data_IF_761673545340
#
_entry.id   IF_761673545340
#
_cell.length_a   1.000
_cell.length_b   1.000
_cell.length_c   1.000
_cell.angle_alpha   90.00
_cell.angle_beta   90.00
_cell.angle_gamma   90.00
#
_symmetry.space_group_name_H-M   'P 1'
#
loop_
_entity.id
_entity.type
_entity.pdbx_description
1 polymer ?
#
# COMPACT_ATOMS: atom_id res chain seq x y z
N UNK A 1 -33.18 -10.20 -81.23
CA UNK A 1 -32.55 -10.45 -82.24
C UNK A 1 -30.87 -9.99 -81.54
N UNK A 2 -30.20 -10.44 -81.89
CA UNK A 2 -28.56 -10.77 -81.19
C UNK A 2 -27.91 -9.23 -81.06
N UNK A 3 -26.81 -9.59 -80.76
CA UNK A 3 -25.83 -8.60 -80.80
C UNK A 3 -25.24 -7.68 -79.46
N UNK A 4 -24.32 -7.70 -78.46
CA UNK A 4 -22.51 -7.69 -78.67
C UNK A 4 -22.64 -8.13 -77.59
N UNK A 5 -21.03 -8.50 -77.15
CA UNK A 5 -20.18 -8.34 -75.96
C UNK A 5 -19.53 -7.24 -76.31
N UNK A 6 -19.00 -6.98 -74.84
CA UNK A 6 -17.44 -6.41 -74.74
C UNK A 6 -17.49 -6.03 -73.25
N UNK A 7 -15.59 -6.59 -73.13
CA UNK A 7 -14.96 -6.93 -71.81
C UNK A 7 -14.47 -5.87 -71.25
N UNK A 8 -14.19 -5.28 -70.35
CA UNK A 8 -13.61 -4.72 -69.86
C UNK A 8 -13.62 -5.31 -67.92
N UNK A 9 -12.15 -6.12 -67.18
CA UNK A 9 -11.04 -5.55 -67.45
C UNK A 9 -10.86 -4.87 -65.85
N UNK A 10 -10.55 -5.65 -65.14
CA UNK A 10 -9.19 -4.99 -63.68
C UNK A 10 -10.06 -4.01 -63.03
N UNK A 11 -10.02 -4.00 -61.58
CA UNK A 11 -9.14 -3.37 -60.63
C UNK A 11 -9.74 -2.71 -59.71
N UNK A 12 -10.33 -2.66 -58.80
CA UNK A 12 -10.24 -2.46 -57.01
C UNK A 12 -9.43 -3.05 -56.01
N UNK A 13 -8.30 -2.47 -56.32
CA UNK A 13 -7.20 -3.25 -54.90
C UNK A 13 -7.44 -2.99 -53.47
N UNK A 14 -8.11 -4.16 -52.65
CA UNK A 14 -8.19 -3.67 -51.25
C UNK A 14 -6.64 -3.71 -50.58
N UNK A 15 -6.75 -2.36 -50.35
CA UNK A 15 -5.76 -1.98 -49.40
C UNK A 15 -5.82 -2.97 -47.49
N UNK A 16 -5.84 -3.90 -47.22
CA UNK A 16 -5.85 -4.39 -45.98
C UNK A 16 -4.14 -4.37 -45.19
N UNK A 17 -3.73 -3.20 -44.75
CA UNK A 17 -2.47 -3.01 -44.38
C UNK A 17 -2.53 -3.71 -42.71
N UNK A 18 -1.75 -4.82 -43.05
CA UNK A 18 -1.78 -6.07 -41.91
C UNK A 18 -0.82 -5.99 -41.25
N UNK A 19 -0.08 -5.18 -40.43
CA UNK A 19 1.17 -4.90 -39.81
C UNK A 19 1.71 -6.19 -39.12
N UNK A 20 2.74 -6.83 -40.32
CA UNK A 20 4.03 -7.63 -40.06
C UNK A 20 4.06 -7.15 -38.34
N UNK A 21 4.05 -8.15 -37.29
CA UNK A 21 5.15 -8.34 -36.37
C UNK A 21 5.77 -8.91 -36.63
N UNK A 22 7.17 -8.38 -37.24
CA UNK A 22 8.07 -9.84 -37.22
C UNK A 22 8.44 -10.31 -36.14
N UNK A 23 8.39 -12.22 -35.99
CA UNK A 23 9.08 -12.71 -35.69
C UNK A 23 9.90 -13.05 -35.32
N UNK A 24 11.24 -12.32 -35.71
CA UNK A 24 12.54 -12.37 -35.15
C UNK A 24 12.92 -12.66 -33.99
N UNK A 25 11.90 -11.68 -32.88
CA UNK A 25 12.15 -10.72 -31.21
C UNK A 25 12.89 -11.88 -30.31
N UNK A 26 12.14 -13.03 -30.80
CA UNK A 26 12.04 -14.11 -29.83
C UNK A 26 12.62 -15.51 -30.56
N UNK A 27 13.00 -15.85 -31.22
CA UNK A 27 12.82 -17.04 -31.65
C UNK A 27 14.62 -17.74 -30.77
N UNK A 28 15.03 -16.45 -30.42
CA UNK A 28 16.53 -16.71 -29.77
C UNK A 28 16.65 -17.21 -28.64
N UNK A 29 15.41 -16.68 -28.04
CA UNK A 29 15.11 -17.33 -26.81
C UNK A 29 14.53 -18.21 -26.30
N UNK A 30 14.39 -19.31 -27.47
CA UNK A 30 13.40 -20.76 -28.03
C UNK A 30 14.55 -21.63 -26.89
N UNK A 31 15.56 -21.62 -28.00
CA UNK A 31 16.99 -22.46 -26.70
C UNK A 31 17.22 -22.75 -25.50
N UNK A 32 16.85 -21.33 -24.88
CA UNK A 32 16.69 -21.18 -23.10
C UNK A 32 15.36 -21.71 -22.42
N UNK A 33 13.79 -21.61 -23.19
CA UNK A 33 12.48 -21.78 -22.86
C UNK A 33 12.84 -23.50 -22.63
N UNK A 34 13.11 -24.02 -23.96
CA UNK A 34 13.40 -25.67 -24.01
C UNK A 34 13.89 -26.10 -23.38
N UNK A 35 14.96 -25.54 -22.65
CA UNK A 35 16.02 -26.51 -21.76
C UNK A 35 15.61 -26.16 -20.08
N UNK A 36 14.17 -26.03 -19.87
CA UNK A 36 13.41 -25.56 -18.78
C UNK A 36 14.50 -25.44 -17.41
N UNK A 37 15.23 -24.41 -17.60
CA UNK A 37 16.10 -23.93 -16.80
C UNK A 37 15.59 -23.40 -15.23
N UNK A 38 14.38 -23.11 -15.16
CA UNK A 38 13.82 -23.02 -14.47
C UNK A 38 12.87 -24.16 -13.60
N UNK A 39 13.33 -25.33 -14.06
CA UNK A 39 12.48 -26.69 -13.68
C UNK A 39 11.60 -26.63 -14.22
N UNK A 40 10.93 -28.11 -13.81
CA UNK A 40 9.07 -28.62 -14.68
C UNK A 40 8.30 -27.72 -13.91
N UNK A 41 6.91 -27.38 -14.38
CA UNK A 41 6.21 -27.18 -13.31
C UNK A 41 5.97 -28.27 -12.43
N UNK A 42 5.67 -27.97 -11.05
CA UNK A 42 5.65 -28.86 -9.74
C UNK A 42 4.28 -29.42 -10.15
N UNK A 43 4.41 -30.59 -10.54
CA UNK A 43 2.95 -31.23 -10.73
C UNK A 43 2.03 -30.85 -9.81
N UNK A 44 0.60 -30.62 -10.51
CA UNK A 44 -0.25 -29.55 -9.59
C UNK A 44 -0.63 -30.57 -8.35
N UNK A 45 -0.23 -30.41 -7.20
CA UNK A 45 -0.19 -31.35 -5.89
C UNK A 45 -1.62 -30.90 -5.90
N UNK A 46 -2.17 -32.88 -6.09
CA UNK A 46 -3.86 -33.13 -6.00
C UNK A 46 -4.50 -32.59 -4.93
N UNK A 47 -4.84 -31.72 -5.28
CA UNK A 47 -6.00 -30.58 -4.11
C UNK A 47 -6.56 -31.61 -3.49
N UNK A 48 -6.39 -31.72 -2.32
CA UNK A 48 -7.00 -32.11 -1.45
C UNK A 48 -8.13 -31.68 -0.71
N UNK A 49 -9.33 -32.46 -1.18
CA UNK A 49 -10.78 -31.21 -0.62
C UNK A 49 -10.86 -31.42 0.48
N UNK A 50 -10.36 -30.43 1.73
CA UNK A 50 -10.86 -30.93 2.97
C UNK A 50 -11.99 -30.80 3.35
N UNK A 51 -12.78 -31.44 3.25
CA UNK A 51 -14.41 -31.42 3.61
C UNK A 51 -14.35 -30.13 4.65
N UNK A 52 -15.75 -29.50 5.26
CA UNK A 52 -15.72 -28.33 6.68
C UNK A 52 -16.02 -29.32 7.55
N UNK A 53 -15.91 -30.43 7.21
CA UNK A 53 -16.52 -31.42 8.75
C UNK A 53 -15.02 -31.34 9.25
N UNK A 54 -13.90 -31.53 8.62
CA UNK A 54 -12.76 -32.00 9.39
C UNK A 54 -11.73 -30.53 9.15
N UNK A 55 -11.97 -29.50 8.90
CA UNK A 55 -11.60 -28.80 8.54
C UNK A 55 -11.43 -27.64 9.83
N UNK A 56 -10.11 -27.19 10.28
CA UNK A 56 -10.49 -26.21 11.33
C UNK A 56 -11.27 -24.80 11.48
N UNK A 57 -11.80 -24.67 10.32
CA UNK A 57 -12.41 -23.30 10.04
C UNK A 57 -13.36 -23.57 10.66
N UNK A 58 -14.12 -25.05 11.13
CA UNK A 58 -15.82 -25.25 11.57
C UNK A 58 -16.09 -24.30 12.66
N UNK A 59 -14.85 -23.99 13.53
CA UNK A 59 -15.08 -23.77 14.94
C UNK A 59 -14.72 -22.18 15.07
N UNK A 60 -14.20 -22.02 13.97
CA UNK A 60 -13.58 -20.35 14.03
C UNK A 60 -14.93 -19.35 13.25
N UNK A 61 -15.10 -18.43 13.99
CA UNK A 61 -15.72 -17.37 13.42
C UNK A 61 -14.75 -15.78 13.11
N UNK A 62 -15.23 -14.95 12.04
CA UNK A 62 -14.51 -13.93 12.23
C UNK A 62 -15.33 -12.69 12.54
N UNK A 63 -15.31 -12.31 13.88
CA UNK A 63 -16.10 -11.57 14.33
C UNK A 63 -15.87 -9.88 14.37
N UNK A 64 -14.82 -9.43 13.88
CA UNK A 64 -14.63 -7.94 13.27
C UNK A 64 -13.31 -7.93 12.31
N UNK A 65 -13.31 -6.84 11.49
CA UNK A 65 -12.15 -6.34 11.02
C UNK A 65 -12.06 -4.84 10.81
N UNK A 66 -10.56 -4.55 11.58
CA UNK A 66 -10.46 -2.69 11.85
C UNK A 66 -8.75 -2.69 11.09
N UNK A 67 -8.57 -0.78 10.98
CA UNK A 67 -7.64 -0.21 10.96
C UNK A 67 -7.13 0.07 12.17
N UNK A 68 -5.50 -0.48 12.05
CA UNK A 68 -4.84 -0.35 14.22
C UNK A 68 -4.89 1.28 13.85
N UNK A 69 -3.83 2.42 14.49
CA UNK A 69 -3.22 3.61 14.54
C UNK A 69 -2.23 3.58 13.69
N UNK A 70 -1.22 2.48 13.48
CA UNK A 70 -0.18 2.37 12.54
C UNK A 70 -0.68 1.90 10.85
N UNK A 71 -1.97 2.10 10.88
CA UNK A 71 -2.62 2.14 9.23
C UNK A 71 -2.58 0.27 9.10
N UNK A 72 -2.47 -0.78 9.72
CA UNK A 72 -2.36 -2.09 10.13
C UNK A 72 -3.77 -2.41 9.93
N UNK A 73 -4.37 -3.55 9.04
CA UNK A 73 -5.51 -4.09 9.15
C UNK A 73 -5.31 -5.22 9.86
N UNK A 74 -6.36 -5.06 11.25
CA UNK A 74 -6.33 -6.52 12.15
C UNK A 74 -7.36 -7.32 11.97
N UNK A 75 -7.50 -8.54 11.88
CA UNK A 75 -8.49 -9.20 11.74
C UNK A 75 -9.06 -9.86 13.47
N UNK A 76 -10.08 -9.60 13.80
CA UNK A 76 -10.87 -10.18 15.24
C UNK A 76 -10.89 -11.70 14.97
N UNK A 77 -10.86 -12.83 15.70
CA UNK A 77 -10.86 -14.00 15.48
C UNK A 77 -11.82 -14.51 16.46
N UNK A 78 -13.08 -15.56 16.54
CA UNK A 78 -13.47 -16.50 17.87
C UNK A 78 -13.27 -18.11 17.65
N UNK A 79 -12.91 -18.48 18.57
CA UNK A 79 -12.88 -20.00 18.63
C UNK A 79 -13.56 -20.52 19.44
N UNK A 80 -14.79 -20.80 19.24
CA UNK A 80 -15.81 -21.60 19.34
C UNK A 80 -15.54 -22.51 20.21
N UNK A 81 -14.76 -23.46 19.66
CA UNK A 81 -13.78 -24.57 20.87
C UNK A 81 -13.64 -24.52 21.90
N UNK A 82 -12.19 -23.25 21.42
CA UNK A 82 -11.69 -23.86 22.71
C UNK A 82 -11.93 -21.92 23.36
N UNK A 83 -13.08 -21.42 23.23
CA UNK A 83 -13.63 -20.14 23.93
C UNK A 83 -12.47 -19.01 23.56
N UNK A 84 -11.45 -19.03 23.18
CA UNK A 84 -10.42 -18.10 22.86
C UNK A 84 -10.64 -17.33 21.69
N UNK A 85 -10.32 -15.71 21.44
CA UNK A 85 -10.07 -14.27 20.72
C UNK A 85 -9.04 -14.34 20.66
N UNK A 86 -8.51 -14.07 19.56
CA UNK A 86 -7.84 -13.65 18.18
C UNK A 86 -7.80 -12.36 17.61
N UNK A 87 -6.49 -11.60 17.92
CA UNK A 87 -6.68 -10.66 17.13
C UNK A 87 -5.51 -10.20 16.45
N UNK A 88 -5.48 -10.76 15.26
CA UNK A 88 -4.37 -10.80 14.43
C UNK A 88 -4.06 -9.45 13.08
N UNK A 89 -3.02 -9.51 13.36
CA UNK A 89 -2.37 -8.76 12.22
C UNK A 89 -1.82 -9.45 10.83
N UNK A 90 -1.64 -8.76 9.69
CA UNK A 90 -0.98 -9.67 8.21
C UNK A 90 0.02 -9.75 8.74
N UNK A 91 -0.20 -11.88 8.51
CA UNK A 91 1.42 -12.18 8.67
C UNK A 91 1.96 -12.79 10.48
N UNK A 92 0.76 -12.24 11.46
CA UNK A 92 0.91 -12.41 12.53
C UNK A 92 0.59 -13.89 12.75
N UNK A 93 1.08 -14.83 13.72
CA UNK A 93 0.91 -16.32 14.10
C UNK A 93 0.69 -16.16 15.39
N UNK A 94 -0.06 -17.18 15.62
CA UNK A 94 -0.90 -17.09 17.15
C UNK A 94 -1.75 -18.29 17.11
N UNK A 95 -1.39 -19.08 18.17
CA UNK A 95 -2.52 -20.58 18.72
C UNK A 95 -2.28 -21.18 17.09
N UNK A 96 -1.44 -21.35 16.09
CA UNK A 96 -1.42 -22.01 14.83
C UNK A 96 -1.97 -21.40 13.76
N UNK A 97 -2.64 -19.96 13.87
CA UNK A 97 -3.58 -18.87 13.45
C UNK A 97 -3.19 -18.47 12.74
N UNK A 98 -2.55 -18.35 11.05
CA UNK A 98 -2.01 -17.06 10.60
C UNK A 98 -2.74 -16.54 9.97
N UNK A 99 -2.68 -15.07 10.00
CA UNK A 99 -3.68 -13.93 8.82
C UNK A 99 -2.80 -14.04 7.53
N UNK A 100 -2.87 -14.82 6.60
CA UNK A 100 -2.58 -14.33 5.20
C UNK A 100 -3.28 -13.26 4.90
N UNK A 101 -3.89 -12.82 4.97
CA UNK A 101 -4.94 -11.76 3.88
C UNK A 101 -5.96 -11.27 4.25
N UNK A 102 -6.58 -9.85 4.84
CA UNK A 102 -7.25 -9.24 4.95
C UNK A 102 -7.42 -7.95 4.43
N UNK A 103 -9.14 -7.71 4.10
CA UNK A 103 -9.89 -6.98 3.05
C UNK A 103 -10.51 -6.23 3.62
N UNK A 104 -11.10 -5.26 4.11
CA UNK A 104 -11.61 -4.44 4.73
C UNK A 104 -12.78 -3.98 4.29
N UNK A 105 -12.63 -3.60 2.61
CA UNK A 105 -13.67 -3.23 1.74
C UNK A 105 -14.81 -4.47 1.64
N UNK A 106 -14.07 -6.05 1.41
CA UNK A 106 -14.78 -7.26 0.92
C UNK A 106 -15.72 -7.88 2.31
N UNK A 107 -14.99 -7.52 3.36
CA UNK A 107 -15.20 -7.62 4.84
C UNK A 107 -15.05 -9.41 4.66
N UNK A 108 -13.52 -9.44 4.27
CA UNK A 108 -13.06 -10.77 3.94
C UNK A 108 -11.81 -11.05 4.72
N UNK A 109 -11.48 -12.53 5.59
CA UNK A 109 -10.35 -12.39 5.97
C UNK A 109 -9.96 -13.96 5.68
N UNK A 110 -8.42 -14.45 5.29
CA UNK A 110 -8.49 -15.57 4.90
C UNK A 110 -6.98 -16.13 5.95
N UNK A 111 -7.22 -16.89 6.32
CA UNK A 111 -6.60 -17.73 7.90
C UNK A 111 -5.76 -19.18 7.17
N UNK A 112 -4.55 -19.26 7.65
CA UNK A 112 -3.96 -20.27 7.71
C UNK A 112 -3.38 -21.34 8.67
N UNK A 113 -4.00 -22.72 9.23
CA UNK A 113 -3.83 -23.26 10.17
C UNK A 113 -2.84 -24.37 9.68
N UNK A 114 -1.49 -24.75 9.65
CA UNK A 114 -0.71 -25.60 9.14
C UNK A 114 -0.81 -25.70 7.60
N UNK A 115 -1.15 -26.58 7.12
CA UNK A 115 -1.22 -26.98 5.53
C UNK A 115 -2.77 -26.41 4.86
N UNK A 116 -3.71 -26.09 6.18
CA UNK A 116 -5.32 -25.83 5.65
C UNK A 116 -5.22 -24.38 5.44
N UNK A 117 -5.49 -23.56 4.62
CA UNK A 117 -6.33 -21.99 4.21
C UNK A 117 -7.79 -22.40 4.06
N UNK A 118 -8.30 -21.30 4.69
CA UNK A 118 -9.73 -20.92 5.02
C UNK A 118 -9.93 -19.28 4.43
N UNK A 119 -11.40 -19.09 4.03
CA UNK A 119 -11.50 -17.98 3.90
C UNK A 119 -12.84 -17.61 4.79
N UNK A 120 -12.93 -16.15 5.85
CA UNK A 120 -13.76 -15.74 6.31
C UNK A 120 -14.74 -14.10 5.99
N UNK A 121 -15.69 -14.54 5.77
CA UNK A 121 -16.34 -12.80 5.57
C UNK A 121 -17.08 -12.92 6.79
N UNK A 122 -17.53 -11.61 6.83
CA UNK A 122 -18.06 -11.16 8.32
C UNK A 122 -19.62 -11.50 8.73
N UNK A 123 -19.94 -11.21 7.50
CA UNK A 123 -21.31 -11.40 7.17
C UNK A 123 -21.78 -13.09 7.34
N UNK A 124 -21.00 -14.36 6.73
CA UNK A 124 -21.42 -15.16 6.41
C UNK A 124 -20.73 -16.11 8.05
N UNK A 125 -21.42 -16.66 8.51
CA UNK A 125 -20.84 -18.03 9.96
C UNK A 125 -20.10 -18.67 9.24
N UNK A 126 -20.04 -19.35 7.77
CA UNK A 126 -19.55 -20.67 7.42
C UNK A 126 -18.09 -20.64 6.36
N UNK A 127 -17.34 -20.59 6.67
CA UNK A 127 -16.15 -20.29 6.21
C UNK A 127 -15.85 -21.29 4.88
N UNK A 128 -15.41 -20.97 3.88
CA UNK A 128 -15.02 -21.38 2.75
C UNK A 128 -13.45 -22.02 2.53
N UNK A 129 -13.42 -23.35 2.50
CA UNK A 129 -12.08 -23.74 2.20
C UNK A 129 -11.58 -23.21 0.85
N UNK A 130 -10.61 -22.73 0.57
CA UNK A 130 -9.95 -22.58 -0.84
C UNK A 130 -8.55 -23.55 -1.20
N UNK A 131 -8.93 -23.50 -2.33
CA UNK A 131 -7.96 -24.55 -3.02
C UNK A 131 -6.45 -23.52 -3.12
N UNK A 132 -5.61 -24.62 -3.25
CA UNK A 132 -3.86 -23.88 -3.63
C UNK A 132 -4.24 -22.72 -5.12
N UNK A 133 -4.73 -23.41 -6.09
CA UNK A 133 -5.50 -22.36 -7.43
C UNK A 133 -6.04 -21.28 -6.89
N UNK A 134 -6.90 -21.12 -6.31
CA UNK A 134 -7.74 -20.25 -5.49
C UNK A 134 -6.96 -19.49 -4.85
N UNK A 135 -6.13 -19.68 -4.11
CA UNK A 135 -5.00 -18.94 -3.48
C UNK A 135 -4.66 -18.20 -4.16
N UNK A 136 -3.51 -19.35 -5.29
CA UNK A 136 -2.77 -17.86 -6.12
C UNK A 136 -3.44 -16.96 -7.08
N UNK A 137 -4.75 -17.24 -7.54
CA UNK A 137 -5.59 -16.25 -8.23
C UNK A 137 -5.81 -15.10 -7.71
N UNK A 138 -5.82 -15.20 -6.27
CA UNK A 138 -6.18 -14.05 -5.03
C UNK A 138 -4.91 -13.36 -4.78
N UNK A 139 -4.09 -14.24 -4.78
CA UNK A 139 -2.23 -13.48 -4.62
C UNK A 139 -2.32 -12.15 -5.43
N UNK A 140 -2.46 -12.44 -6.71
CA UNK A 140 -1.99 -11.52 -7.91
C UNK A 140 -3.29 -10.47 -7.32
N UNK A 141 -4.50 -10.65 -7.36
CA UNK A 141 -5.87 -9.50 -7.08
C UNK A 141 -4.73 -8.64 -5.80
N UNK A 142 -4.60 -9.02 -4.62
CA UNK A 142 -4.02 -8.29 -3.78
C UNK A 142 -3.08 -7.70 -4.02
N UNK A 143 -1.52 -8.30 -4.64
CA UNK A 143 -0.59 -7.18 -5.14
C UNK A 143 -1.30 -6.04 -5.48
N UNK A 144 -1.91 -6.41 -6.35
CA UNK A 144 -2.97 -5.00 -7.07
C UNK A 144 -3.50 -3.76 -6.20
N UNK A 145 -4.14 -4.10 -5.32
CA UNK A 145 -4.96 -3.73 -4.43
C UNK A 145 -3.76 -3.21 -3.23
N UNK A 146 -2.87 -3.64 -2.58
CA UNK A 146 -2.02 -3.09 -1.72
C UNK A 146 -1.07 -1.95 -2.37
N UNK A 147 -1.10 -2.29 -3.93
CA UNK A 147 0.01 -0.83 -4.42
C UNK A 147 -1.33 -0.04 -5.01
N UNK A 148 -2.59 0.18 -4.85
CA UNK A 148 -3.64 0.85 -5.54
C UNK A 148 -3.55 1.50 -3.72
N UNK A 149 -3.46 1.10 -2.35
CA UNK A 149 -3.40 1.84 -1.36
C UNK A 149 -2.62 2.70 -1.22
N UNK A 150 -1.16 2.11 -1.05
CA UNK A 150 0.49 2.18 -1.20
C UNK A 150 0.24 4.08 -2.16
N UNK A 151 -0.35 4.10 -3.59
CA UNK A 151 -0.16 4.61 -4.04
C UNK A 151 -1.73 5.87 -3.59
N UNK A 152 -2.43 5.73 -3.06
CA UNK A 152 -3.67 6.28 -2.53
C UNK A 152 -2.90 7.52 -0.95
N UNK A 153 -2.69 6.25 -0.41
CA UNK A 153 -1.71 6.97 0.64
C UNK A 153 -0.78 8.01 0.25
N UNK A 154 0.25 8.01 -0.74
CA UNK A 154 1.40 8.50 -0.98
C UNK A 154 0.72 9.59 -2.02
N UNK A 155 -0.84 10.23 -2.06
CA UNK A 155 -1.39 11.42 -2.82
C UNK A 155 -1.96 11.91 -1.40
N UNK A 156 -2.32 11.76 -0.33
CA UNK A 156 -2.50 12.30 0.77
C UNK A 156 -1.94 12.44 1.72
N UNK A 157 -0.56 12.20 1.94
CA UNK A 157 1.06 12.14 2.54
C UNK A 157 1.68 13.38 1.46
N UNK A 158 1.04 13.75 0.54
CA UNK A 158 2.03 14.99 -0.11
C UNK A 158 2.93 16.09 1.33
N UNK A 159 3.75 16.31 1.22
CA UNK A 159 4.22 17.36 2.20
C UNK A 159 3.63 18.24 2.11
N UNK A 160 2.45 19.17 3.22
CA UNK A 160 1.68 20.20 3.70
C UNK A 160 2.94 21.42 3.26
N UNK A 161 3.18 21.79 2.20
CA UNK A 161 3.93 23.20 2.23
C UNK A 161 3.93 23.88 3.12
N UNK A 162 4.74 24.08 3.69
CA UNK A 162 4.98 25.06 5.35
C UNK A 162 4.51 26.04 4.80
N UNK A 163 3.70 26.55 5.79
CA UNK A 163 2.76 27.74 6.33
C UNK A 163 3.79 28.57 5.99
N UNK A 164 3.22 29.88 5.24
CA UNK A 164 4.13 31.10 5.07
C UNK A 164 4.34 31.68 6.24
N UNK A 165 5.02 31.90 6.59
CA UNK A 165 5.46 33.22 8.13
C UNK A 165 4.48 34.09 8.45
N UNK A 166 3.63 33.79 9.46
CA UNK A 166 2.81 34.66 9.80
C UNK A 166 2.90 36.59 10.15
N UNK A 167 4.11 36.63 10.17
CA UNK A 167 4.91 37.91 10.22
C UNK A 167 5.73 37.83 9.37
N UNK A 168 6.20 39.49 8.95
CA UNK A 168 6.47 39.62 7.29
C UNK A 168 7.34 41.18 7.67
N UNK A 169 8.68 41.82 7.09
CA UNK A 169 9.22 42.60 6.95
C UNK A 169 9.29 43.06 8.16
N UNK A 170 8.88 44.29 8.88
CA UNK A 170 8.99 45.11 9.90
C UNK A 170 8.47 44.44 11.14
N UNK A 171 7.60 43.85 11.00
CA UNK A 171 6.47 43.37 12.46
C UNK A 171 7.89 41.61 12.69
N UNK A 172 8.10 41.23 11.52
CA UNK A 172 9.18 40.63 11.97
C UNK A 172 10.87 40.83 12.78
N UNK A 173 10.75 41.70 11.94
CA UNK A 173 12.21 42.54 12.94
C UNK A 173 12.31 43.01 14.33
N UNK A 174 11.00 43.86 14.69
CA UNK A 174 10.37 44.24 15.96
C UNK A 174 10.40 42.90 16.68
N UNK A 175 9.54 41.55 15.95
CA UNK A 175 9.46 40.26 17.33
C UNK A 175 10.63 39.88 17.38
N UNK A 176 12.03 39.69 16.61
CA UNK A 176 13.11 39.14 16.63
C UNK A 176 13.85 40.19 18.48
N UNK A 177 13.95 41.51 17.72
CA UNK A 177 14.33 42.42 18.93
C UNK A 177 14.07 42.08 20.13
N UNK A 178 12.34 42.14 20.04
CA UNK A 178 11.65 42.00 21.49
C UNK A 178 11.93 40.30 21.88
N UNK A 179 12.20 39.23 21.30
CA UNK A 179 12.54 38.16 21.71
C UNK A 179 14.23 38.26 21.84
N UNK A 180 15.05 38.75 21.57
CA UNK A 180 16.44 39.09 21.97
C UNK A 180 16.51 39.64 23.27
N UNK A 181 16.33 40.64 23.95
CA UNK A 181 16.04 41.39 24.41
C UNK A 181 15.41 40.56 25.94
N UNK A 182 14.29 39.86 25.69
CA UNK A 182 13.58 38.63 26.71
C UNK A 182 14.58 37.56 26.23
N UNK A 183 15.67 37.19 25.82
CA UNK A 183 16.73 36.04 25.80
C UNK A 183 17.97 36.14 26.79
N UNK A 184 18.47 38.21 26.73
CA UNK A 184 19.52 38.51 27.33
C UNK A 184 19.28 38.68 28.45
N UNK A 185 17.93 39.56 29.09
CA UNK A 185 17.26 39.10 30.11
C UNK A 185 17.15 37.57 30.95
N UNK A 186 17.11 36.62 30.47
CA UNK A 186 17.21 35.44 30.92
C UNK A 186 17.84 34.67 30.71
N UNK A 187 19.16 35.59 30.47
CA UNK A 187 20.39 34.49 30.44
C UNK A 187 20.83 33.61 29.49
N UNK A 188 19.78 33.77 28.29
CA UNK A 188 20.23 32.50 26.84
C UNK A 188 21.10 33.62 25.76
N UNK A 189 21.48 32.40 25.00
CA UNK A 189 22.42 32.63 24.26
C UNK A 189 21.81 33.87 23.24
N UNK A 190 22.26 35.42 22.96
CA UNK A 190 21.55 36.06 22.32
C UNK A 190 21.08 35.57 20.76
N UNK A 191 20.40 36.10 20.10
CA UNK A 191 20.04 36.37 19.00
C UNK A 191 21.29 36.32 17.94
N UNK A 192 21.51 35.82 16.76
CA UNK A 192 22.79 36.46 15.64
C UNK A 192 22.35 37.70 15.34
N UNK A 193 21.89 38.93 15.89
CA UNK A 193 20.68 39.99 15.59
C UNK A 193 22.03 40.70 16.68
N UNK A 194 22.56 42.29 15.68
CA UNK A 194 23.26 43.62 16.61
C UNK A 194 22.26 43.84 17.30
N UNK A 195 22.70 44.32 18.67
CA UNK A 195 22.00 45.03 19.56
C UNK A 195 21.88 46.41 18.83
N UNK A 196 20.49 46.94 18.98
CA UNK A 196 20.63 48.45 18.75
C UNK A 196 20.84 49.42 19.85
N UNK A 197 21.40 50.72 19.80
CA UNK A 197 22.08 51.70 20.58
C UNK A 197 21.16 51.31 21.86
N UNK A 198 19.56 51.80 21.81
CA UNK A 198 18.86 52.15 22.79
C UNK A 198 18.65 51.20 23.18
N UNK A 199 18.45 49.32 22.62
CA UNK A 199 18.60 48.45 23.42
C UNK A 199 19.73 47.84 24.68
N UNK A 200 21.10 48.14 23.98
CA UNK A 200 22.17 48.03 24.99
C UNK A 200 21.93 49.29 26.14
N UNK A 201 21.58 50.15 25.78
CA UNK A 201 21.42 51.15 26.77
C UNK A 201 20.56 51.27 27.88
N UNK A 202 19.83 49.95 27.19
CA UNK A 202 18.36 49.91 28.26
C UNK A 202 18.47 48.87 29.16
N UNK A 203 19.62 47.42 28.44
CA UNK A 203 19.71 46.70 29.45
C UNK A 203 21.12 46.93 30.56
N UNK A 204 21.62 47.87 29.71
CA UNK A 204 22.82 48.46 30.82
C UNK A 204 22.54 49.23 31.93
N UNK A 205 20.86 50.13 31.46
CA UNK A 205 20.73 50.54 33.25
C UNK A 205 19.74 49.73 33.61
N UNK A 206 19.07 48.24 33.10
CA UNK A 206 18.70 47.54 33.87
C UNK A 206 19.75 46.35 34.72
N UNK A 207 21.27 46.59 34.41
CA UNK A 207 22.09 46.07 34.82
C UNK A 207 22.37 44.63 34.74
N UNK A 208 21.90 44.48 33.20
CA UNK A 208 22.19 43.17 32.43
C UNK A 208 23.23 42.54 31.61
N UNK A 209 23.54 44.32 30.94
CA UNK A 209 25.19 44.15 30.61
C UNK A 209 25.97 45.14 31.13
N UNK A 210 27.63 44.96 30.86
CA UNK A 210 28.22 45.47 31.26
C UNK A 210 28.47 47.33 30.60
N UNK A 211 28.60 48.20 30.84
CA UNK A 211 28.68 49.47 30.30
C UNK A 211 30.06 49.17 29.51
N UNK A 212 30.04 49.79 28.04
CA UNK A 212 30.65 49.66 26.86
C UNK A 212 31.84 51.01 26.70
#
# INVERSE_FOLDING_TARGET
>A
MAVKTNAVILILLMSALSGLATEDGFARYQLIIDKHPFGEEPLEAETVQISLNQSFARHLRLSMLFEGPGGDVRAGIIDTKEKKNYILSIGEVEGGLELIEADLSASEAMLRKGSEVALFKLESDTPEPLSKSQQAARRSSYAGRRSARLAAANKSTKPKKPEAPRLTGEALRAHLENVQMNAIRDGLPPLPLPLTPEMDAQLVAEGVLDPQ
#
